data_IF_708879359293
#
_entry.id   IF_708879359293
#
_cell.length_a   1.000
_cell.length_b   1.000
_cell.length_c   1.000
_cell.angle_alpha   90.00
_cell.angle_beta   90.00
_cell.angle_gamma   90.00
#
_symmetry.space_group_name_H-M   'P 1'
#
loop_
_entity.id
_entity.type
_entity.pdbx_description
1 polymer ?
#
# COMPACT_ATOMS: atom_id res chain seq x y z
N UNK A 1 -59.79 -33.08 17.82
CA UNK A 1 -58.88 -33.42 18.95
C UNK A 1 -57.46 -33.74 18.31
N UNK A 2 -56.07 -33.27 19.13
CA UNK A 2 -55.19 -33.36 18.67
C UNK A 2 -54.29 -34.49 19.17
N UNK A 3 -53.86 -35.33 17.97
CA UNK A 3 -52.73 -36.09 18.60
C UNK A 3 -51.62 -36.45 17.77
N UNK A 4 -50.38 -35.63 17.34
CA UNK A 4 -49.32 -36.50 18.16
C UNK A 4 -48.04 -37.36 17.48
N UNK A 5 -47.25 -37.73 16.40
CA UNK A 5 -46.24 -38.25 16.86
C UNK A 5 -45.15 -38.29 15.71
N UNK A 6 -44.02 -37.71 16.06
CA UNK A 6 -42.86 -38.47 15.22
C UNK A 6 -41.73 -39.72 15.93
N UNK A 7 -41.99 -40.67 15.41
CA UNK A 7 -40.33 -40.69 15.59
C UNK A 7 -39.46 -40.95 14.13
N UNK A 8 -37.79 -40.88 14.51
CA UNK A 8 -36.76 -41.40 14.01
C UNK A 8 -36.80 -42.64 13.10
N UNK A 9 -36.02 -42.56 12.36
CA UNK A 9 -34.62 -42.64 12.39
C UNK A 9 -33.88 -42.41 11.12
N UNK A 10 -32.57 -41.93 11.66
CA UNK A 10 -31.26 -41.43 9.93
C UNK A 10 -31.01 -42.87 9.28
N UNK A 11 -30.33 -42.61 8.12
CA UNK A 11 -29.11 -43.01 7.68
C UNK A 11 -29.20 -43.08 6.33
N UNK A 12 -27.71 -42.25 6.79
CA UNK A 12 -26.70 -41.90 5.16
C UNK A 12 -26.22 -41.94 4.20
N UNK A 13 -25.83 -40.78 3.06
CA UNK A 13 -24.57 -41.26 2.09
C UNK A 13 -24.63 -40.63 0.85
N UNK A 14 -23.63 -39.81 0.43
CA UNK A 14 -23.41 -38.85 -0.38
C UNK A 14 -23.46 -39.32 -1.60
N UNK A 15 -23.71 -38.58 -2.48
CA UNK A 15 -22.97 -38.06 -4.27
C UNK A 15 -23.26 -37.52 -5.26
N UNK A 16 -21.98 -36.41 -5.84
CA UNK A 16 -21.69 -35.67 -6.33
C UNK A 16 -22.82 -35.34 -7.43
N UNK A 17 -22.66 -33.66 -7.76
CA UNK A 17 -23.20 -33.00 -9.09
C UNK A 17 -22.35 -32.64 -9.52
N UNK A 18 -21.79 -32.84 -10.57
CA UNK A 18 -21.02 -32.32 -11.27
C UNK A 18 -21.18 -30.99 -12.09
N UNK A 19 -20.76 -29.73 -12.75
CA UNK A 19 -20.89 -28.42 -12.97
C UNK A 19 -20.79 -28.67 -14.29
N UNK A 20 -21.15 -28.12 -15.27
CA UNK A 20 -20.44 -27.56 -16.71
C UNK A 20 -19.76 -26.84 -17.30
N UNK A 21 -18.63 -26.83 -17.48
CA UNK A 21 -17.72 -25.71 -18.39
C UNK A 21 -18.28 -25.00 -19.18
N UNK A 22 -18.26 -23.31 -19.24
CA UNK A 22 -18.31 -23.07 -20.41
C UNK A 22 -17.02 -22.59 -21.26
N UNK A 23 -17.07 -22.86 -22.58
CA UNK A 23 -16.29 -22.29 -23.09
C UNK A 23 -16.12 -20.99 -23.76
N UNK A 24 -15.76 -20.02 -23.56
CA UNK A 24 -15.94 -18.85 -24.20
C UNK A 24 -14.53 -19.07 -25.39
N UNK A 25 -15.41 -18.93 -26.64
CA UNK A 25 -14.44 -18.59 -27.96
C UNK A 25 -13.53 -17.30 -27.74
N UNK A 26 -12.27 -17.39 -28.05
CA UNK A 26 -11.47 -15.66 -28.25
C UNK A 26 -11.86 -15.09 -29.01
N UNK A 27 -11.93 -14.24 -29.04
CA UNK A 27 -12.16 -13.11 -30.18
C UNK A 27 -10.40 -12.88 -30.92
N UNK A 28 -10.32 -12.75 -32.40
CA UNK A 28 -8.22 -12.86 -32.66
C UNK A 28 -7.92 -11.52 -32.21
N UNK A 29 -6.78 -11.85 -31.55
CA UNK A 29 -5.60 -10.77 -30.89
C UNK A 29 -4.86 -9.67 -31.67
N UNK A 30 -5.69 -8.46 -31.41
CA UNK A 30 -5.03 -7.12 -32.10
C UNK A 30 -3.80 -7.29 -31.58
N UNK A 31 -3.05 -6.89 -32.51
CA UNK A 31 -1.44 -6.72 -32.56
C UNK A 31 -0.83 -5.84 -31.45
N UNK A 32 0.49 -6.24 -30.56
CA UNK A 32 1.08 -5.64 -29.77
C UNK A 32 1.18 -5.00 -30.15
N UNK A 33 0.63 -3.23 -28.84
CA UNK A 33 1.28 -1.81 -28.93
C UNK A 33 2.38 -1.79 -28.46
N UNK A 34 3.27 -0.99 -28.96
CA UNK A 34 4.72 -0.89 -28.81
C UNK A 34 4.80 -0.30 -27.03
N UNK A 35 5.87 -0.65 -26.39
CA UNK A 35 5.96 -0.69 -25.02
C UNK A 35 5.97 1.18 -24.35
N UNK A 36 6.35 2.11 -25.54
CA UNK A 36 6.57 3.36 -24.78
C UNK A 36 5.44 4.53 -25.35
N UNK A 37 4.38 4.03 -25.40
CA UNK A 37 3.32 5.11 -25.66
C UNK A 37 2.83 6.07 -24.69
N UNK A 38 3.08 7.09 -23.71
CA UNK A 38 2.59 7.87 -22.86
C UNK A 38 1.12 7.50 -22.82
N UNK A 39 0.68 6.94 -21.88
CA UNK A 39 -0.77 6.93 -21.72
C UNK A 39 -1.36 8.13 -21.55
N UNK A 40 -2.23 9.31 -22.10
CA UNK A 40 -2.92 10.14 -21.47
C UNK A 40 -4.48 10.25 -22.04
N UNK A 41 -5.10 10.90 -21.51
CA UNK A 41 -6.10 11.11 -21.10
C UNK A 41 -6.70 12.88 -21.41
N UNK A 42 -7.12 13.00 -22.00
CA UNK A 42 -7.84 14.76 -22.85
C UNK A 42 -9.38 14.82 -21.91
N UNK A 43 -9.32 15.78 -20.89
CA UNK A 43 -10.34 16.31 -20.20
C UNK A 43 -10.21 17.45 -20.11
N UNK A 44 -11.20 18.34 -20.30
CA UNK A 44 -11.40 19.88 -20.11
C UNK A 44 -10.44 20.31 -20.87
N UNK A 45 -10.18 20.17 -22.57
CA UNK A 45 -9.11 20.45 -23.10
C UNK A 45 -7.71 20.28 -22.65
N UNK A 46 -7.81 19.62 -21.64
CA UNK A 46 -6.51 19.61 -20.83
C UNK A 46 -5.39 17.64 -20.76
N UNK A 47 -4.27 18.13 -20.95
CA UNK A 47 -4.12 16.33 -21.65
C UNK A 47 -3.84 15.78 -20.28
N UNK A 48 -4.04 15.16 -19.53
CA UNK A 48 -3.35 14.54 -18.13
C UNK A 48 -2.72 12.67 -18.43
N UNK A 49 -1.63 13.01 -17.78
CA UNK A 49 -0.97 12.26 -18.36
C UNK A 49 -0.92 10.96 -17.40
N UNK A 50 -1.27 9.76 -17.49
CA UNK A 50 -1.18 8.36 -16.55
C UNK A 50 -0.10 8.28 -15.36
N UNK A 51 -0.82 8.53 -14.02
CA UNK A 51 0.18 8.16 -13.21
C UNK A 51 0.24 6.64 -12.30
N UNK A 52 -0.03 6.79 -11.16
CA UNK A 52 -0.02 5.38 -10.74
C UNK A 52 -1.59 4.53 -10.52
N UNK A 53 -1.26 3.37 -11.05
CA UNK A 53 -2.65 1.92 -10.84
C UNK A 53 -1.96 1.39 -10.04
N UNK A 54 -3.13 1.43 -8.81
CA UNK A 54 -3.15 1.11 -7.58
C UNK A 54 -4.14 -0.34 -7.79
N UNK A 55 -4.22 -1.55 -7.24
CA UNK A 55 -5.07 -2.33 -6.86
C UNK A 55 -4.80 -2.81 -5.45
N UNK A 56 -6.02 -2.50 -5.06
CA UNK A 56 -6.57 -2.71 -3.46
C UNK A 56 -7.44 -4.63 -4.05
N UNK A 57 -7.84 -4.63 -2.76
CA UNK A 57 -8.43 -6.10 -2.43
C UNK A 57 -10.28 -6.10 -3.61
N UNK A 58 -10.70 -5.07 -3.75
CA UNK A 58 -12.07 -4.45 -3.96
C UNK A 58 -12.13 -3.90 -5.41
N UNK A 59 -10.89 -2.98 -5.18
CA UNK A 59 -11.28 -1.83 -6.21
C UNK A 59 -9.78 -1.53 -6.96
N UNK A 60 -9.60 -1.45 -8.40
CA UNK A 60 -8.78 -0.84 -9.33
C UNK A 60 -8.85 0.64 -9.48
N UNK A 61 -7.87 1.38 -9.30
CA UNK A 61 -7.28 2.61 -9.75
C UNK A 61 -6.36 2.82 -10.21
N UNK A 62 -7.03 3.98 -11.82
CA UNK A 62 -5.93 4.70 -12.58
C UNK A 62 -6.18 5.88 -12.13
N UNK A 63 -5.23 6.44 -12.12
CA UNK A 63 -5.48 7.85 -11.45
C UNK A 63 -4.52 8.61 -12.82
N UNK A 64 -4.73 9.97 -13.09
CA UNK A 64 -4.44 10.60 -14.16
C UNK A 64 -4.55 12.01 -13.59
N UNK A 65 -3.10 12.86 -13.99
CA UNK A 65 -3.00 13.77 -13.30
C UNK A 65 -2.10 14.76 -14.14
N UNK A 66 -2.85 16.26 -14.28
CA UNK A 66 -2.05 17.30 -14.73
C UNK A 66 -0.46 17.47 -14.69
N UNK A 67 -0.06 17.61 -15.93
CA UNK A 67 1.68 17.93 -15.65
C UNK A 67 1.48 19.78 -14.29
N UNK A 68 2.35 19.69 -13.91
CA UNK A 68 1.99 21.46 -13.07
C UNK A 68 2.44 22.27 -14.33
N UNK A 69 1.29 22.72 -14.21
CA UNK A 69 1.46 23.64 -15.09
C UNK A 69 1.22 25.25 -14.55
N UNK A 70 1.86 25.37 -13.30
CA UNK A 70 1.68 26.87 -13.02
C UNK A 70 1.71 26.71 -11.18
N UNK A 71 2.06 27.99 -10.14
CA UNK A 71 1.94 27.74 -8.88
C UNK A 71 0.32 27.96 -8.79
N UNK A 72 -0.54 27.38 -9.52
CA UNK A 72 -2.33 27.25 -8.85
C UNK A 72 -2.32 26.73 -7.77
N UNK A 73 -3.21 26.88 -6.83
CA UNK A 73 -3.73 26.56 -5.55
C UNK A 73 -4.84 25.38 -5.87
N UNK A 74 -4.61 24.87 -7.07
CA UNK A 74 -6.09 23.95 -7.59
C UNK A 74 -5.07 22.81 -7.82
N UNK A 75 -5.85 21.60 -7.43
CA UNK A 75 -5.51 20.39 -8.07
C UNK A 75 -6.16 19.57 -8.67
N UNK A 76 -6.42 19.13 -9.83
CA UNK A 76 -7.05 18.16 -10.45
C UNK A 76 -6.90 17.19 -10.49
N UNK A 77 -7.02 16.14 -10.53
CA UNK A 77 -7.30 14.72 -10.46
C UNK A 77 -8.42 13.74 -11.30
N UNK A 78 -8.26 13.30 -12.48
CA UNK A 78 -9.09 12.32 -13.19
C UNK A 78 -8.64 10.60 -12.45
N UNK A 79 -9.25 10.06 -12.61
CA UNK A 79 -9.12 8.93 -12.01
C UNK A 79 -10.52 7.87 -12.31
N UNK A 80 -10.27 6.66 -12.41
CA UNK A 80 -10.77 5.28 -13.35
C UNK A 80 -10.99 4.33 -12.52
N UNK A 81 -12.00 4.03 -12.07
CA UNK A 81 -12.30 2.45 -10.56
C UNK A 81 -12.58 1.47 -11.39
N UNK A 82 -12.29 0.16 -10.71
CA UNK A 82 -13.05 -0.85 -11.52
C UNK A 82 -13.39 -1.18 -10.09
N UNK A 83 -14.89 -1.70 -9.81
CA UNK A 83 -15.52 -2.83 -8.29
C UNK A 83 -15.79 -3.74 -8.93
N UNK A 84 -14.85 -5.08 -8.76
CA UNK A 84 -15.74 -6.36 -9.30
C UNK A 84 -16.98 -6.71 -8.55
N UNK A 85 -17.74 -7.75 -8.80
CA UNK A 85 -18.82 -8.08 -8.03
C UNK A 85 -19.92 -6.92 -8.04
N UNK A 86 -19.74 -5.56 -8.37
CA UNK A 86 -20.48 -5.08 -8.16
C UNK A 86 -21.15 -4.45 -9.26
N UNK A 87 -22.50 -4.76 -9.39
CA UNK A 87 -23.54 -4.72 -11.31
C UNK A 87 -24.51 -3.80 -11.47
N UNK A 88 -24.65 -3.19 -9.92
CA UNK A 88 -26.24 -1.64 -10.09
C UNK A 88 -25.17 -0.97 -9.91
N UNK A 89 -25.76 -0.01 -11.14
CA UNK A 89 -24.84 1.39 -10.46
C UNK A 89 -25.43 2.24 -9.83
N UNK A 90 -27.18 2.16 -10.34
CA UNK A 90 -28.07 3.57 -9.67
C UNK A 90 -28.30 3.06 -7.87
N UNK A 91 -28.17 1.37 -7.80
CA UNK A 91 -28.01 0.75 -6.62
C UNK A 91 -27.12 1.19 -5.56
N UNK A 92 -25.81 1.43 -5.99
CA UNK A 92 -24.47 2.10 -5.43
C UNK A 92 -24.30 3.14 -5.23
N UNK A 93 -25.10 4.10 -5.89
CA UNK A 93 -24.98 5.45 -5.82
C UNK A 93 -26.12 5.75 -4.88
N UNK A 94 -27.09 5.18 -4.95
CA UNK A 94 -28.13 5.33 -3.68
C UNK A 94 -27.54 4.90 -2.33
N UNK A 95 -26.55 3.81 -2.01
CA UNK A 95 -26.17 3.66 -0.88
C UNK A 95 -24.85 4.45 -0.87
N UNK A 96 -24.04 4.52 -1.52
CA UNK A 96 -22.74 5.98 -1.35
C UNK A 96 -23.52 7.50 -0.67
N UNK A 97 -24.90 7.60 -1.45
CA UNK A 97 -25.26 8.99 -0.56
C UNK A 97 -26.06 9.07 0.65
N UNK A 98 -26.61 7.88 0.71
CA UNK A 98 -27.02 7.48 2.20
C UNK A 98 -25.74 7.25 3.08
N UNK A 99 -24.98 6.13 2.51
CA UNK A 99 -23.89 6.63 3.59
C UNK A 99 -22.89 8.07 3.81
N UNK A 100 -22.85 9.01 2.70
CA UNK A 100 -22.41 9.93 2.94
C UNK A 100 -23.18 10.84 3.85
N UNK A 101 -24.36 10.92 3.94
CA UNK A 101 -25.42 11.48 4.75
C UNK A 101 -25.32 11.08 5.98
N UNK A 102 -24.91 9.96 6.51
CA UNK A 102 -24.60 9.45 7.82
C UNK A 102 -23.04 10.14 8.61
N UNK A 103 -22.34 10.20 7.39
CA UNK A 103 -21.28 11.31 8.04
C UNK A 103 -21.11 12.70 8.22
N UNK A 104 -22.18 13.22 7.38
CA UNK A 104 -22.82 14.80 7.57
C UNK A 104 -22.54 15.68 6.13
N UNK A 105 -22.12 14.50 4.77
CA UNK A 105 -22.18 14.85 3.77
C UNK A 105 -23.33 14.98 2.92
N UNK A 106 -23.55 16.11 2.58
CA UNK A 106 -24.81 16.37 1.77
C UNK A 106 -24.14 16.00 0.17
N UNK A 107 -24.78 15.42 -0.85
CA UNK A 107 -24.75 14.67 -1.88
C UNK A 107 -25.54 14.98 -2.75
N UNK A 108 -25.17 15.04 -4.14
CA UNK A 108 -26.33 15.27 -4.82
C UNK A 108 -26.33 13.92 -6.61
N UNK A 109 -26.91 13.54 -6.44
CA UNK A 109 -27.54 12.60 -7.69
C UNK A 109 -27.07 13.42 -9.05
N UNK A 110 -26.43 13.02 -10.08
CA UNK A 110 -26.15 13.60 -11.16
C UNK A 110 -27.20 13.35 -11.95
N UNK A 111 -27.93 14.33 -13.00
CA UNK A 111 -29.37 13.55 -13.33
C UNK A 111 -28.52 13.50 -15.14
N UNK A 112 -28.80 11.76 -15.29
CA UNK A 112 -28.05 11.19 -15.95
C UNK A 112 -29.43 10.77 -17.22
N UNK A 113 -29.18 11.02 -18.56
CA UNK A 113 -30.31 10.27 -19.10
C UNK A 113 -30.12 8.91 -19.66
N UNK A 114 -28.72 8.52 -19.73
CA UNK A 114 -28.66 6.99 -20.00
C UNK A 114 -28.67 6.13 -18.57
N UNK A 115 -29.51 5.41 -18.75
CA UNK A 115 -30.33 4.32 -17.71
C UNK A 115 -29.25 3.22 -17.22
N UNK A 116 -27.81 3.16 -18.03
CA UNK A 116 -26.76 2.44 -17.74
C UNK A 116 -25.72 3.06 -16.51
N UNK A 117 -26.11 4.98 -17.09
CA UNK A 117 -25.37 5.31 -15.97
C UNK A 117 -25.71 5.88 -14.68
N UNK A 118 -24.67 6.20 -13.47
CA UNK A 118 -25.49 6.36 -12.43
C UNK A 118 -24.50 7.27 -11.82
N UNK A 119 -24.60 8.49 -11.56
CA UNK A 119 -23.35 9.73 -10.91
C UNK A 119 -24.06 10.35 -9.53
N UNK A 120 -22.95 10.81 -9.07
CA UNK A 120 -23.16 11.29 -7.78
C UNK A 120 -21.88 12.33 -7.65
N UNK A 121 -22.40 13.18 -7.17
CA UNK A 121 -20.89 14.33 -7.07
C UNK A 121 -21.28 15.08 -5.17
N UNK A 122 -20.48 15.54 -4.56
CA UNK A 122 -20.48 15.81 -3.53
C UNK A 122 -19.02 16.65 -2.89
N UNK A 123 -18.95 17.35 -2.09
CA UNK A 123 -18.15 17.96 -1.18
C UNK A 123 -17.16 17.27 0.01
N UNK A 124 -16.26 17.55 -0.09
CA UNK A 124 -15.78 17.26 1.62
C UNK A 124 -14.80 18.68 1.71
N UNK A 125 -15.17 18.83 3.06
CA UNK A 125 -14.09 19.71 4.16
C UNK A 125 -13.34 19.16 5.10
N UNK A 126 -12.27 19.49 5.06
CA UNK A 126 -11.58 19.39 6.63
C UNK A 126 -11.03 20.58 6.30
N UNK A 127 -9.97 20.65 8.15
CA UNK A 127 -9.05 21.95 8.36
C UNK A 127 -8.06 22.14 7.32
N UNK A 128 -7.75 21.45 6.49
CA UNK A 128 -6.56 21.60 5.34
C UNK A 128 -6.95 21.72 3.90
N UNK A 129 -8.53 21.36 3.44
CA UNK A 129 -8.97 21.48 2.46
C UNK A 129 -10.04 21.56 2.30
N UNK A 130 -10.87 21.86 1.06
CA UNK A 130 -11.90 21.81 0.38
C UNK A 130 -11.79 20.84 -0.85
N UNK A 131 -12.55 19.99 -0.87
CA UNK A 131 -12.79 18.92 -2.09
C UNK A 131 -13.97 18.88 -3.04
N UNK A 132 -14.41 19.03 -4.04
CA UNK A 132 -15.64 18.32 -5.15
C UNK A 132 -14.92 17.23 -5.80
N UNK A 133 -16.19 16.21 -5.06
CA UNK A 133 -15.61 14.80 -5.98
C UNK A 133 -17.09 15.01 -6.78
N UNK A 134 -16.67 14.38 -8.14
CA UNK A 134 -18.12 13.53 -9.11
C UNK A 134 -17.73 12.25 -9.84
N UNK A 135 -18.26 11.57 -9.66
CA UNK A 135 -18.17 10.14 -9.71
C UNK A 135 -19.67 9.50 -10.81
N UNK A 136 -19.02 9.46 -12.10
CA UNK A 136 -19.83 8.05 -12.74
C UNK A 136 -19.70 7.06 -13.38
N UNK A 137 -20.46 5.75 -12.79
CA UNK A 137 -20.89 4.82 -12.75
C UNK A 137 -21.57 4.07 -13.84
N UNK A 138 -20.81 3.00 -14.40
CA UNK A 138 -21.37 2.09 -15.68
C UNK A 138 -20.64 0.73 -15.37
N UNK A 139 -21.97 0.29 -15.67
CA UNK A 139 -21.13 -1.47 -15.89
C UNK A 139 -20.80 -1.62 -16.80
N UNK A 140 -19.35 -2.51 -17.09
CA UNK A 140 -18.55 -3.38 -17.45
C UNK A 140 -19.11 -3.71 -18.70
N UNK A 141 -18.87 -4.15 -19.92
CA UNK A 141 -19.59 -4.66 -21.31
C UNK A 141 -20.05 -6.22 -20.82
N UNK A 142 -19.07 -6.78 -19.76
CA UNK A 142 -18.91 -7.86 -19.80
C UNK A 142 -20.00 -8.32 -18.39
N UNK A 143 -21.21 -7.33 -17.84
CA UNK A 143 -21.93 -7.43 -17.09
C UNK A 143 -20.82 -7.92 -15.87
N UNK A 144 -19.87 -7.98 -15.37
CA UNK A 144 -19.17 -8.45 -14.60
C UNK A 144 -18.63 -7.42 -13.62
N UNK A 145 -18.75 -5.98 -13.36
CA UNK A 145 -17.74 -4.66 -12.84
C UNK A 145 -18.61 -3.91 -12.93
N UNK A 146 -18.60 -2.75 -12.15
CA UNK A 146 -18.98 -1.44 -12.17
C UNK A 146 -17.40 -0.70 -12.39
N UNK A 147 -17.45 -0.24 -12.85
CA UNK A 147 -16.65 0.81 -13.27
C UNK A 147 -16.94 2.39 -13.06
N UNK A 148 -16.05 3.07 -12.34
CA UNK A 148 -16.28 4.49 -12.02
C UNK A 148 -15.26 5.43 -13.13
N UNK A 149 -15.61 6.28 -13.27
CA UNK A 149 -14.97 7.61 -13.53
C UNK A 149 -15.06 8.69 -12.75
N UNK A 150 -14.19 9.23 -12.25
CA UNK A 150 -13.88 10.48 -10.94
C UNK A 150 -13.22 11.26 -11.31
N UNK A 151 -13.82 12.48 -11.12
CA UNK A 151 -13.11 13.65 -11.31
C UNK A 151 -13.35 14.32 -9.79
N UNK A 152 -12.00 14.99 -9.44
CA UNK A 152 -11.55 15.72 -8.14
C UNK A 152 -10.85 16.95 -8.67
N UNK A 153 -11.63 17.87 -7.80
CA UNK A 153 -10.99 19.06 -7.69
C UNK A 153 -10.55 19.77 -6.01
N UNK A 154 -9.72 20.47 -6.23
CA UNK A 154 -9.59 20.31 -4.38
C UNK A 154 -9.20 21.82 -4.28
N UNK A 155 -8.83 22.74 -2.99
CA UNK A 155 -8.48 23.65 -3.07
C UNK A 155 -8.02 24.20 -1.45
N UNK A 156 -7.44 25.01 -1.22
CA UNK A 156 -6.97 25.35 0.11
C UNK A 156 -8.69 26.52 1.04
N UNK A 157 -8.75 26.09 2.15
CA UNK A 157 -9.99 26.34 3.11
C UNK A 157 -10.29 27.98 2.66
N UNK A 158 -9.44 28.82 2.74
CA UNK A 158 -9.63 30.22 2.75
C UNK A 158 -9.96 30.66 1.15
N UNK A 159 -9.85 29.90 0.26
CA UNK A 159 -10.57 29.84 -0.91
C UNK A 159 -12.02 28.97 -1.22
N UNK A 160 -12.97 28.62 -0.11
CA UNK A 160 -13.91 28.07 -0.22
C UNK A 160 -14.67 28.61 -1.21
N UNK A 161 -15.00 29.80 -1.05
CA UNK A 161 -16.27 30.87 -1.80
C UNK A 161 -15.98 30.86 -2.68
N UNK A 162 -14.78 31.40 -3.57
CA UNK A 162 -14.54 31.13 -5.14
C UNK A 162 -14.38 30.14 -5.94
N UNK A 163 -14.16 29.04 -4.96
CA UNK A 163 -14.03 27.58 -5.43
C UNK A 163 -15.43 27.04 -5.45
N UNK A 164 -16.61 27.27 -4.90
CA UNK A 164 -17.84 26.68 -4.63
C UNK A 164 -18.55 27.81 -6.05
N UNK A 165 -18.37 29.04 -6.59
CA UNK A 165 -18.46 29.67 -7.45
C UNK A 165 -17.86 28.95 -8.76
N UNK A 166 -16.68 28.38 -8.68
CA UNK A 166 -16.36 27.57 -9.66
C UNK A 166 -17.12 26.33 -10.07
N UNK A 167 -17.07 25.69 -9.14
CA UNK A 167 -17.90 24.49 -8.95
C UNK A 167 -19.04 24.25 -9.49
N UNK A 168 -20.17 25.45 -9.23
CA UNK A 168 -21.44 25.57 -9.53
C UNK A 168 -21.75 26.12 -11.25
N UNK A 169 -20.54 26.77 -11.65
CA UNK A 169 -20.53 27.58 -13.05
C UNK A 169 -20.19 26.11 -13.70
N UNK A 170 -18.79 25.12 -13.35
CA UNK A 170 -18.73 24.18 -14.20
C UNK A 170 -19.16 22.87 -13.59
N UNK A 171 -19.65 22.45 -12.81
CA UNK A 171 -19.91 21.03 -12.81
C UNK A 171 -21.15 20.13 -13.85
N UNK A 172 -21.67 21.16 -14.48
CA UNK A 172 -22.49 20.54 -15.26
C UNK A 172 -21.51 20.16 -16.74
N UNK A 173 -20.65 20.78 -17.30
CA UNK A 173 -19.84 20.71 -18.29
C UNK A 173 -19.01 19.68 -17.56
N UNK A 174 -18.09 19.57 -16.42
CA UNK A 174 -17.61 18.15 -16.27
C UNK A 174 -18.20 17.23 -16.04
N UNK A 175 -19.28 17.38 -15.73
CA UNK A 175 -20.23 15.91 -15.32
C UNK A 175 -20.31 15.32 -17.29
N UNK A 176 -20.37 15.92 -18.00
CA UNK A 176 -20.70 16.15 -19.61
C UNK A 176 -19.21 14.96 -19.96
N UNK A 177 -17.86 15.90 -19.57
CA UNK A 177 -17.03 16.06 -20.22
C UNK A 177 -16.57 14.07 -19.37
N UNK A 178 -16.86 13.83 -18.49
CA UNK A 178 -16.67 12.91 -17.79
C UNK A 178 -17.44 11.31 -18.54
N UNK A 179 -18.37 11.82 -18.65
CA UNK A 179 -19.21 10.86 -19.42
C UNK A 179 -18.63 10.62 -21.03
N UNK A 180 -18.01 11.42 -21.18
CA UNK A 180 -17.61 11.77 -22.66
C UNK A 180 -15.92 11.48 -23.15
N UNK A 181 -15.34 11.37 -21.30
CA UNK A 181 -13.88 10.63 -21.83
C UNK A 181 -13.57 9.50 -21.71
N UNK A 182 -12.87 9.15 -23.11
CA UNK A 182 -12.04 8.23 -23.24
C UNK A 182 -10.71 7.87 -22.45
N UNK A 183 -11.55 6.89 -21.48
CA UNK A 183 -10.25 6.31 -20.69
C UNK A 183 -9.45 5.02 -21.52
N UNK A 184 -8.66 5.52 -21.80
CA UNK A 184 -7.38 4.48 -22.26
C UNK A 184 -7.53 3.05 -21.70
N UNK A 185 -7.82 1.87 -22.09
CA UNK A 185 -8.12 0.38 -21.79
C UNK A 185 -7.28 0.04 -21.00
N UNK A 186 -7.90 -0.53 -19.48
CA UNK A 186 -7.26 -1.51 -18.60
C UNK A 186 -6.84 -2.26 -19.31
N UNK A 187 -5.32 -2.25 -19.63
CA UNK A 187 -4.69 -3.66 -19.51
C UNK A 187 -4.34 -4.06 -18.24
N UNK A 188 -5.11 -4.77 -17.79
CA UNK A 188 -5.05 -6.13 -16.23
C UNK A 188 -3.44 -6.55 -16.52
N UNK A 189 -2.82 -6.47 -15.27
CA UNK A 189 -1.88 -7.23 -15.13
C UNK A 189 -2.46 -8.66 -15.66
N UNK A 190 -1.96 -9.59 -16.29
CA UNK A 190 -2.05 -11.03 -15.63
C UNK A 190 -2.45 -11.45 -15.15
N UNK A 191 -3.85 -11.80 -15.37
CA UNK A 191 -4.49 -12.91 -13.97
C UNK A 191 -3.40 -14.17 -14.16
N UNK A 192 -2.35 -14.28 -12.98
CA UNK A 192 -2.20 -15.20 -12.35
C UNK A 192 -3.09 -16.64 -12.31
N UNK A 193 -4.01 -17.03 -13.10
CA UNK A 193 -5.39 -17.73 -12.68
C UNK A 193 -6.18 -18.21 -13.66
N UNK A 194 -5.72 -19.29 -14.52
CA UNK A 194 -6.12 -20.08 -15.70
C UNK A 194 -5.38 -21.49 -15.26
N UNK A 195 -6.30 -22.40 -15.60
CA UNK A 195 -5.40 -23.77 -15.57
C UNK A 195 -4.69 -23.90 -16.12
N UNK A 196 -3.55 -25.03 -14.99
CA UNK A 196 -1.95 -25.03 -15.52
C UNK A 196 -1.95 -25.28 -17.01
N UNK A 197 -1.60 -24.35 -17.20
CA UNK A 197 -0.52 -24.08 -18.67
C UNK A 197 1.02 -24.85 -17.99
N UNK A 198 1.78 -25.57 -18.78
CA UNK A 198 3.15 -26.30 -18.06
C UNK A 198 4.05 -24.64 -18.03
N UNK A 199 4.12 -24.34 -16.49
CA UNK A 199 4.87 -23.51 -15.69
C UNK A 199 5.98 -23.00 -16.63
N UNK A 200 5.62 -21.59 -17.19
CA UNK A 200 6.41 -21.53 -17.79
C UNK A 200 7.76 -20.95 -16.36
N UNK A 201 8.90 -21.22 -16.49
CA UNK A 201 10.29 -20.94 -15.41
C UNK A 201 9.87 -19.71 -14.93
N UNK A 202 9.94 -19.29 -13.87
CA UNK A 202 9.98 -18.14 -13.12
C UNK A 202 11.07 -17.25 -13.85
N UNK A 203 11.19 -16.35 -14.44
CA UNK A 203 12.06 -15.75 -15.11
C UNK A 203 12.98 -15.23 -13.44
N UNK A 204 14.03 -16.49 -14.05
CA UNK A 204 15.31 -16.51 -12.90
C UNK A 204 15.60 -15.25 -11.86
N UNK A 205 15.05 -14.60 -11.02
CA UNK A 205 15.63 -12.86 -10.81
C UNK A 205 17.11 -13.52 -10.61
N UNK A 206 17.88 -12.07 -10.88
CA UNK A 206 19.09 -11.86 -10.78
C UNK A 206 19.62 -12.28 -9.24
N UNK A 207 20.41 -13.45 -9.03
CA UNK A 207 21.11 -13.67 -7.71
C UNK A 207 21.60 -12.68 -6.38
N UNK A 208 20.97 -12.54 -5.58
CA UNK A 208 20.81 -11.63 -4.41
C UNK A 208 22.41 -11.60 -3.82
N UNK A 209 23.59 -11.17 -3.73
CA UNK A 209 25.10 -11.07 -3.64
C UNK A 209 24.60 -11.74 -1.91
N UNK A 210 25.22 -12.63 -1.50
CA UNK A 210 26.04 -12.90 -0.30
C UNK A 210 26.47 -11.81 0.37
N UNK A 211 25.81 -11.10 1.75
CA UNK A 211 26.96 -10.21 2.40
C UNK A 211 27.00 -10.81 3.64
N UNK A 212 28.34 -11.21 4.43
CA UNK A 212 28.03 -11.27 6.16
C UNK A 212 28.08 -9.99 6.77
N UNK A 213 26.80 -9.73 7.37
CA UNK A 213 27.01 -8.86 8.86
C UNK A 213 27.55 -9.22 9.93
N UNK A 214 28.74 -8.63 10.07
CA UNK A 214 29.16 -8.84 11.85
C UNK A 214 28.48 -7.63 12.57
N UNK A 215 27.80 -8.06 13.26
CA UNK A 215 27.29 -7.05 14.42
C UNK A 215 27.44 -7.73 15.99
N UNK A 216 27.83 -6.87 16.60
CA UNK A 216 27.59 -7.70 18.24
C UNK A 216 26.62 -8.10 18.77
N UNK A 217 27.01 -9.29 19.61
CA UNK A 217 25.49 -10.10 20.12
C UNK A 217 25.35 -9.22 21.36
N UNK A 218 23.96 -8.52 21.71
CA UNK A 218 23.63 -7.74 22.41
C UNK A 218 22.62 -8.83 22.96
N UNK A 219 22.23 -9.89 22.77
CA UNK A 219 21.11 -10.84 23.23
C UNK A 219 21.42 -11.22 24.80
N UNK A 220 20.60 -10.95 25.68
CA UNK A 220 20.82 -10.95 27.05
C UNK A 220 21.94 -9.79 27.34
N UNK A 221 22.25 -8.72 26.62
CA UNK A 221 22.89 -7.84 27.32
C UNK A 221 21.82 -6.51 27.24
N UNK A 222 21.13 -6.23 27.85
CA UNK A 222 20.91 -5.09 27.46
C UNK A 222 18.85 -5.19 28.00
N UNK A 223 18.16 -4.66 27.79
CA UNK A 223 16.52 -4.16 28.31
C UNK A 223 15.82 -5.24 27.06
N UNK A 224 15.66 -6.72 27.55
CA UNK A 224 14.34 -7.14 26.95
C UNK A 224 13.00 -6.09 26.38
N UNK A 225 12.86 -6.20 24.92
CA UNK A 225 11.36 -5.59 24.83
C UNK A 225 10.77 -6.70 23.86
N UNK A 226 9.70 -7.65 24.33
CA UNK A 226 8.63 -8.29 23.67
C UNK A 226 7.86 -6.94 23.17
N UNK A 227 7.04 -7.82 21.44
CA UNK A 227 6.54 -7.10 20.81
C UNK A 227 5.33 -7.92 20.71
N UNK A 228 4.46 -8.33 21.20
CA UNK A 228 3.13 -9.60 20.79
C UNK A 228 1.75 -8.39 21.38
N UNK A 229 0.75 -9.37 21.47
CA UNK A 229 -0.48 -8.92 21.65
C UNK A 229 -0.41 -8.09 23.09
N UNK A 230 0.50 -8.54 24.21
CA UNK A 230 0.09 -7.58 25.33
C UNK A 230 1.29 -6.16 24.99
N UNK A 231 1.71 -6.40 24.67
CA UNK A 231 2.72 -4.73 24.10
C UNK A 231 1.86 -4.32 23.59
N UNK A 232 1.08 -4.80 22.23
CA UNK A 232 -0.10 -4.18 21.25
C UNK A 232 -1.02 -3.28 22.70
N UNK A 233 -1.53 -3.98 23.22
CA UNK A 233 -2.52 -3.48 24.04
C UNK A 233 -2.17 -2.75 25.22
N UNK A 234 -1.13 -2.86 25.62
CA UNK A 234 -0.14 -2.04 26.65
C UNK A 234 -0.13 -0.29 26.16
N UNK A 235 -0.52 -0.31 24.40
CA UNK A 235 -0.15 0.54 23.75
C UNK A 235 -1.14 1.55 23.04
N UNK A 236 -2.20 0.91 23.60
CA UNK A 236 -4.21 1.14 23.39
C UNK A 236 -4.07 0.40 22.01
N UNK A 237 -3.45 -0.73 21.43
CA UNK A 237 -4.09 -1.19 19.67
C UNK A 237 -4.27 -2.81 20.51
N UNK A 238 -5.48 -2.70 19.69
CA UNK A 238 -5.97 -4.47 19.53
C UNK A 238 -5.61 -5.04 18.44
N UNK A 239 -4.82 -4.16 16.97
CA UNK A 239 -4.02 -4.91 16.38
C UNK A 239 -3.35 -5.96 16.87
N UNK A 240 -3.69 -7.27 16.02
CA UNK A 240 -3.35 -8.71 15.91
C UNK A 240 -1.80 -8.51 15.59
N UNK A 241 -0.67 -8.89 16.67
CA UNK A 241 1.12 -9.02 15.59
C UNK A 241 1.33 -10.59 15.18
N UNK A 242 0.79 -10.62 14.31
CA UNK A 242 1.11 -11.88 13.05
C UNK A 242 2.30 -12.66 13.33
N UNK A 243 3.84 -11.72 14.16
CA UNK A 243 4.53 -12.28 13.81
C UNK A 243 5.41 -11.39 15.36
N UNK A 244 5.08 -12.39 16.21
CA UNK A 244 5.38 -11.84 17.45
C UNK A 244 6.75 -11.81 17.94
N UNK A 245 7.85 -11.13 18.47
CA UNK A 245 9.14 -11.36 18.15
C UNK A 245 9.60 -10.34 19.58
N UNK A 246 11.18 -10.92 20.15
CA UNK A 246 11.82 -9.54 21.19
C UNK A 246 12.68 -8.88 20.25
N UNK A 247 13.41 -8.45 21.17
CA UNK A 247 14.94 -7.37 20.78
C UNK A 247 14.90 -7.07 22.01
N UNK A 248 16.66 -7.06 22.31
CA UNK A 248 17.47 -6.43 23.45
C UNK A 248 17.77 -4.90 22.79
N UNK A 249 17.68 -4.50 23.56
CA UNK A 249 18.00 -2.77 23.51
C UNK A 249 19.28 -2.57 23.93
N UNK A 250 20.51 -2.17 23.77
CA UNK A 250 21.61 -2.04 24.10
C UNK A 250 21.30 -1.21 25.56
N UNK A 251 22.60 -0.92 26.35
CA UNK A 251 22.52 -0.26 27.38
C UNK A 251 22.90 1.14 26.97
N UNK A 252 22.18 2.16 26.83
CA UNK A 252 22.60 3.37 26.01
C UNK A 252 21.19 4.52 26.82
N UNK A 253 21.83 5.77 27.22
CA UNK A 253 21.25 6.96 27.25
C UNK A 253 20.53 7.46 26.09
N UNK A 254 19.50 7.66 26.82
CA UNK A 254 18.44 8.84 25.71
C UNK A 254 17.53 7.83 24.36
N UNK A 255 17.16 6.58 25.19
CA UNK A 255 16.58 5.82 24.12
C UNK A 255 14.88 6.21 24.19
N UNK A 256 14.81 6.35 23.18
CA UNK A 256 13.26 6.52 23.44
C UNK A 256 12.33 5.63 22.35
N UNK A 257 11.33 4.87 22.69
CA UNK A 257 10.46 3.96 22.45
C UNK A 257 9.26 4.21 22.15
N UNK A 258 8.80 4.14 20.92
CA UNK A 258 7.70 4.50 20.70
C UNK A 258 6.85 3.57 20.35
N UNK A 259 5.80 3.11 20.48
CA UNK A 259 4.76 1.93 19.96
C UNK A 259 3.69 2.87 19.71
N UNK A 260 3.46 2.78 17.91
CA UNK A 260 2.01 3.90 18.14
C UNK A 260 1.39 2.63 16.75
N UNK A 261 0.88 1.10 17.38
CA UNK A 261 0.33 0.47 16.44
C UNK A 261 -1.36 0.53 15.26
N UNK A 262 -1.48 2.11 15.89
CA UNK A 262 -2.84 2.74 15.17
C UNK A 262 -2.42 2.98 13.78
N UNK A 263 -0.85 3.47 13.58
CA UNK A 263 0.36 3.63 12.28
C UNK A 263 0.52 1.99 11.97
N UNK A 264 1.20 1.54 10.47
CA UNK A 264 1.58 0.63 9.86
C UNK A 264 3.10 -0.18 10.81
N UNK A 265 3.37 0.81 11.39
CA UNK A 265 4.73 0.77 12.11
C UNK A 265 4.45 0.00 13.57
N UNK A 266 4.82 -1.36 13.76
CA UNK A 266 4.36 -2.13 15.14
C UNK A 266 5.20 -1.50 16.51
N UNK A 267 6.60 -1.23 16.50
CA UNK A 267 7.15 -0.59 16.91
C UNK A 267 8.73 0.06 16.50
N UNK A 268 8.86 1.22 17.07
CA UNK A 268 10.29 2.03 16.86
C UNK A 268 11.18 2.22 17.95
N UNK A 269 12.17 2.21 18.01
CA UNK A 269 13.21 2.57 18.73
C UNK A 269 14.21 3.78 18.08
N UNK A 270 14.45 4.78 18.77
CA UNK A 270 14.99 6.16 18.58
C UNK A 270 16.11 6.72 19.60
N UNK A 271 17.35 6.80 19.02
CA UNK A 271 18.71 6.75 19.96
C UNK A 271 18.86 8.69 19.77
N UNK A 272 18.64 9.57 20.64
CA UNK A 272 19.50 10.69 20.36
C UNK A 272 20.78 10.55 21.37
N UNK A 273 21.09 12.25 20.83
CA UNK A 273 22.37 12.57 22.23
C UNK A 273 21.85 13.50 22.44
N UNK A 274 22.54 13.62 23.87
CA UNK A 274 22.62 14.67 24.86
C UNK A 274 21.67 15.53 24.89
N UNK A 275 22.01 16.38 23.34
CA UNK A 275 21.17 17.45 22.97
C UNK A 275 19.70 16.91 22.15
N UNK A 276 19.44 15.77 22.10
CA UNK A 276 17.91 15.50 21.43
C UNK A 276 18.12 15.43 20.08
N UNK A 277 18.92 15.56 19.70
CA UNK A 277 19.47 15.57 18.49
C UNK A 277 19.03 13.67 17.68
N UNK A 278 18.41 13.73 16.47
CA UNK A 278 18.29 12.34 15.96
C UNK A 278 19.97 12.00 15.31
N UNK A 279 20.18 10.68 16.26
CA UNK A 279 21.24 9.80 15.77
C UNK A 279 21.24 8.52 14.90
N UNK A 280 20.35 7.40 15.39
CA UNK A 280 19.93 6.74 14.73
C UNK A 280 18.13 6.12 15.03
N UNK A 281 17.63 5.46 14.69
CA UNK A 281 16.46 4.34 14.77
C UNK A 281 16.28 3.18 13.72
N UNK A 282 15.52 2.44 14.58
CA UNK A 282 15.28 1.26 13.80
C UNK A 282 13.38 1.17 14.24
N UNK A 283 12.82 0.69 12.96
CA UNK A 283 11.29 0.47 13.19
C UNK A 283 11.09 -0.90 12.71
N UNK A 284 9.89 -1.81 13.25
CA UNK A 284 9.44 -2.95 12.52
C UNK A 284 7.97 -2.96 12.63
N UNK A 285 7.74 -3.61 11.08
CA UNK A 285 6.40 -3.77 10.78
C UNK A 285 6.34 -5.27 10.45
N UNK A 286 5.00 -5.54 10.21
CA UNK A 286 4.95 -7.20 9.86
C UNK A 286 5.41 -7.37 8.23
N UNK A 287 5.77 -8.57 7.93
CA UNK A 287 5.78 -8.90 6.33
C UNK A 287 5.28 -10.46 6.45
N UNK A 288 4.66 -10.11 5.10
CA UNK A 288 3.82 -11.75 4.90
C UNK A 288 4.80 -12.40 3.66
N UNK A 289 5.67 -13.37 3.61
CA UNK A 289 6.04 -14.06 2.12
C UNK A 289 5.55 -15.57 2.24
N UNK A 290 5.03 -15.74 0.70
CA UNK A 290 4.44 -17.55 0.59
C UNK A 290 5.35 -17.94 1.51
N UNK A 291 5.26 -19.29 2.38
CA UNK A 291 6.18 -20.60 2.95
C UNK A 291 6.49 -21.02 1.91
N UNK A 292 6.01 -21.66 0.99
CA UNK A 292 5.80 -22.74 0.24
C UNK A 292 7.90 -22.89 -0.65
N UNK A 293 7.76 -21.39 -0.94
CA UNK A 293 9.13 -21.43 -1.96
C UNK A 293 10.13 -21.60 -1.09
N UNK A 294 11.39 -22.03 -1.83
CA UNK A 294 12.43 -22.08 -0.77
C UNK A 294 13.40 -20.99 -0.43
N UNK A 295 13.82 -21.13 0.64
CA UNK A 295 14.32 -19.86 1.26
C UNK A 295 14.83 -18.11 0.61
N UNK A 296 15.99 -18.86 -0.47
CA UNK A 296 16.70 -17.72 -1.24
C UNK A 296 15.47 -17.12 -2.21
N UNK A 297 14.24 -17.42 -2.43
CA UNK A 297 13.20 -16.75 -3.68
C UNK A 297 12.68 -16.51 -2.45
N UNK A 298 12.16 -16.98 -1.10
CA UNK A 298 11.43 -15.94 -0.13
C UNK A 298 12.08 -14.96 0.33
N UNK A 299 13.21 -14.61 0.06
CA UNK A 299 14.26 -13.55 0.67
C UNK A 299 14.26 -12.31 -0.61
N UNK A 300 14.35 -12.98 -2.16
CA UNK A 300 14.40 -12.29 -3.06
C UNK A 300 13.09 -11.63 -3.15
N UNK A 301 11.86 -12.22 -3.05
CA UNK A 301 10.42 -11.58 -2.82
C UNK A 301 10.32 -11.13 -1.62
N UNK A 302 11.03 -11.09 -0.03
CA UNK A 302 10.89 -10.00 0.70
C UNK A 302 11.37 -8.66 -0.13
N UNK A 303 12.67 -8.67 -0.63
CA UNK A 303 13.09 -7.21 -1.19
C UNK A 303 12.31 -7.16 -1.91
N UNK A 304 11.76 -7.63 -3.09
CA UNK A 304 10.64 -6.71 -3.77
C UNK A 304 9.52 -6.05 -3.39
N UNK A 305 8.86 -6.93 -2.40
CA UNK A 305 7.99 -6.44 -1.72
C UNK A 305 8.50 -5.04 -0.93
N UNK A 306 9.55 -4.58 -0.40
CA UNK A 306 10.05 -3.69 0.70
C UNK A 306 10.01 -3.05 -0.70
N UNK A 307 10.80 -3.10 -1.43
CA UNK A 307 11.06 -1.87 -2.98
C UNK A 307 9.84 -1.43 -3.43
N UNK A 308 8.75 -2.07 -3.87
CA UNK A 308 7.34 -1.72 -4.38
C UNK A 308 6.89 -0.61 -3.09
N UNK A 309 6.89 -0.99 -1.93
CA UNK A 309 5.71 -1.06 -0.95
C UNK A 309 6.22 -0.16 0.05
N UNK A 310 7.68 -0.53 0.74
CA UNK A 310 7.58 0.27 1.80
C UNK A 310 8.81 1.46 1.37
N UNK A 311 9.45 0.98 0.57
CA UNK A 311 10.95 2.22 -0.11
C UNK A 311 10.39 3.20 -0.61
N UNK A 312 8.99 3.84 -0.88
CA UNK A 312 8.63 4.84 -2.06
C UNK A 312 7.91 5.65 -0.84
N UNK A 313 7.32 5.14 0.34
CA UNK A 313 6.84 5.82 1.10
C UNK A 313 7.66 6.52 1.98
N UNK A 314 8.89 6.10 2.25
CA UNK A 314 10.22 6.41 2.74
C UNK A 314 10.81 7.73 2.01
N UNK A 315 10.46 7.78 1.08
CA UNK A 315 11.30 8.63 -0.01
C UNK A 315 10.36 9.49 -0.04
N UNK A 316 8.53 9.98 0.13
CA UNK A 316 8.15 11.11 0.13
C UNK A 316 8.36 11.76 1.38
N UNK A 317 8.88 13.43 1.16
CA UNK A 317 9.66 14.13 1.42
C UNK A 317 10.47 14.63 1.83
N UNK A 318 11.35 13.46 1.12
CA UNK A 318 12.98 13.91 1.26
C UNK A 318 13.51 14.03 -0.58
N UNK A 319 14.60 15.08 -0.56
CA UNK A 319 15.19 14.82 -1.76
C UNK A 319 16.55 13.79 -1.97
N UNK A 320 16.63 14.22 -3.29
CA UNK A 320 18.03 12.73 -3.96
C UNK A 320 17.84 11.36 -3.03
N UNK A 321 16.40 10.96 -2.92
CA UNK A 321 16.29 9.65 -2.55
C UNK A 321 16.28 8.40 -3.34
N UNK A 322 17.58 7.73 -3.32
CA UNK A 322 17.99 6.36 -4.46
C UNK A 322 18.15 4.87 -3.65
N UNK A 323 17.92 3.89 -4.36
CA UNK A 323 18.48 2.66 -3.83
C UNK A 323 19.83 2.56 -4.22
N UNK A 324 21.13 2.47 -3.36
CA UNK A 324 22.45 2.11 -3.69
C UNK A 324 22.90 0.77 -3.44
N UNK A 325 21.93 -0.59 -2.79
CA UNK A 325 22.44 -1.56 -3.22
C UNK A 325 21.37 -2.09 -3.00
N UNK A 326 20.99 -3.83 -2.95
CA UNK A 326 20.58 -4.95 -2.45
C UNK A 326 21.21 -5.58 -2.26
N UNK A 327 21.06 -7.08 -1.42
CA UNK A 327 21.96 -8.09 -0.94
C UNK A 327 21.12 -8.91 0.18
N UNK A 328 21.35 -10.18 0.09
CA UNK A 328 20.81 -11.05 0.98
C UNK A 328 22.28 -11.58 2.55
N UNK A 329 21.28 -11.62 3.57
CA UNK A 329 22.34 -11.80 4.66
C UNK A 329 21.51 -12.61 5.42
N UNK A 330 22.55 -12.70 7.28
CA UNK A 330 21.48 -13.21 8.36
C UNK A 330 21.53 -12.08 8.91
N UNK A 331 20.26 -11.82 9.37
CA UNK A 331 19.88 -10.58 10.75
C UNK A 331 19.25 -11.92 11.89
N UNK A 332 20.33 -11.87 12.98
CA UNK A 332 20.06 -12.44 13.99
C UNK A 332 20.31 -13.94 13.39
N UNK A 333 19.73 -14.89 14.05
CA UNK A 333 19.54 -16.57 13.41
C UNK A 333 18.86 -16.40 11.98
N UNK A 334 18.23 -15.35 11.65
CA UNK A 334 17.55 -15.35 10.57
C UNK A 334 17.73 -14.84 9.24
N UNK A 335 16.99 -15.76 7.97
CA UNK A 335 17.50 -14.81 6.47
C UNK A 335 16.91 -13.76 6.35
N UNK A 336 17.74 -12.99 5.63
CA UNK A 336 17.20 -11.51 5.25
C UNK A 336 17.84 -11.17 3.91
N UNK A 337 16.67 -10.20 3.37
CA UNK A 337 16.43 -9.68 2.18
C UNK A 337 17.07 -8.10 2.61
N UNK A 338 18.33 -7.28 1.97
CA UNK A 338 18.59 -6.09 2.68
C UNK A 338 18.07 -5.33 1.19
N UNK A 339 17.74 -4.26 1.17
CA UNK A 339 17.79 -2.85 0.44
C UNK A 339 18.79 -1.57 1.12
N UNK A 340 19.36 -0.86 0.78
CA UNK A 340 19.91 0.47 1.22
C UNK A 340 19.62 1.64 0.38
N UNK A 341 19.30 2.56 1.05
CA UNK A 341 19.10 3.78 0.20
C UNK A 341 20.22 4.90 0.96
N UNK A 342 20.22 5.89 -0.05
CA UNK A 342 20.53 7.31 0.97
C UNK A 342 19.48 8.31 0.34
N UNK A 343 19.46 9.17 0.84
CA UNK A 343 18.32 10.53 0.36
C UNK A 343 18.96 11.40 1.46
N UNK A 344 18.77 12.72 1.39
CA UNK A 344 18.71 14.22 2.12
C UNK A 344 16.82 14.63 2.32
N UNK A 345 16.88 15.21 3.65
CA UNK A 345 16.10 16.05 4.18
C UNK A 345 15.76 17.05 3.43
N UNK A 346 15.02 18.13 3.85
CA UNK A 346 15.20 19.28 3.14
C UNK A 346 16.30 20.43 3.84
N UNK A 347 16.59 20.53 4.84
CA UNK A 347 17.32 21.14 5.42
C UNK A 347 18.68 20.92 5.57
N UNK A 348 19.10 19.46 4.31
CA UNK A 348 20.53 19.46 3.64
C UNK A 348 21.21 18.05 4.53
N UNK A 349 20.09 17.85 5.74
CA UNK A 349 20.63 16.66 6.41
C UNK A 349 20.95 14.72 5.63
N UNK A 350 21.80 14.48 5.79
CA UNK A 350 22.00 13.28 4.72
C UNK A 350 21.84 11.73 5.54
N UNK A 351 20.75 10.80 5.18
CA UNK A 351 20.41 9.83 5.85
C UNK A 351 20.55 8.66 4.97
N UNK A 352 20.93 7.38 5.82
CA UNK A 352 21.33 6.07 5.27
C UNK A 352 20.23 5.69 5.75
N UNK A 353 19.58 4.73 5.00
CA UNK A 353 18.27 3.58 5.17
C UNK A 353 18.37 2.39 4.96
N UNK A 354 18.26 1.38 5.84
CA UNK A 354 18.80 0.06 5.46
C UNK A 354 17.01 -0.41 5.71
N UNK A 355 16.36 -0.98 4.54
CA UNK A 355 15.39 -2.06 4.84
C UNK A 355 15.80 -3.59 4.73
N UNK A 356 15.52 -4.15 6.05
CA UNK A 356 15.34 -5.71 6.28
C UNK A 356 14.10 -6.61 5.79
N UNK A 357 14.02 -7.44 5.06
CA UNK A 357 12.78 -8.44 5.01
C UNK A 357 13.55 -9.67 5.85
N UNK A 358 13.09 -9.90 6.97
CA UNK A 358 13.63 -10.92 8.15
C UNK A 358 12.67 -12.09 8.20
N UNK A 359 13.19 -13.15 7.50
CA UNK A 359 12.09 -14.21 7.16
C UNK A 359 12.48 -15.45 8.51
N UNK A 360 11.62 -16.43 9.09
CA UNK A 360 11.98 -17.56 8.97
C UNK A 360 11.61 -18.62 8.37
N UNK A 361 12.56 -19.75 8.75
CA UNK A 361 12.20 -21.52 8.12
C UNK A 361 10.91 -21.90 8.38
N UNK A 362 10.18 -22.14 7.34
CA UNK A 362 9.12 -22.82 7.14
C UNK A 362 7.60 -21.68 7.78
N UNK A 363 7.78 -20.27 7.76
CA UNK A 363 6.94 -19.73 8.79
C UNK A 363 6.05 -18.63 7.42
N UNK A 364 5.43 -18.36 7.07
CA UNK A 364 4.28 -17.38 6.26
C UNK A 364 4.97 -15.93 6.65
N UNK A 365 4.78 -15.49 8.27
CA UNK A 365 4.84 -14.03 8.45
C UNK A 365 6.14 -14.27 8.34
N UNK A 366 6.86 -12.60 8.72
CA UNK A 366 8.40 -12.43 9.02
C UNK A 366 8.34 -11.10 9.52
N UNK A 367 9.25 -10.23 10.06
CA UNK A 367 9.22 -8.75 9.78
C UNK A 367 9.89 -7.98 9.04
N UNK A 368 9.53 -7.00 8.44
CA UNK A 368 10.03 -5.72 8.03
C UNK A 368 10.80 -4.90 8.86
N UNK A 369 12.17 -4.20 9.10
CA UNK A 369 12.38 -3.59 10.08
C UNK A 369 13.34 -2.44 8.84
N UNK A 370 13.23 -0.92 9.33
CA UNK A 370 13.77 -0.24 8.62
C UNK A 370 14.66 0.55 9.92
N UNK A 371 16.16 0.78 9.16
CA UNK A 371 17.24 0.98 10.18
C UNK A 371 17.11 2.30 9.22
N UNK A 372 17.33 3.74 10.35
CA UNK A 372 17.45 4.87 9.57
C UNK A 372 18.22 5.42 10.32
N UNK A 373 19.68 6.51 9.64
CA UNK A 373 20.71 6.97 10.33
C UNK A 373 20.89 8.11 9.91
N UNK A 374 20.55 8.98 10.58
CA UNK A 374 21.31 10.34 10.45
C UNK A 374 22.75 10.78 10.55
N UNK A 375 23.68 10.58 9.03
CA UNK A 375 24.75 10.06 8.75
C UNK A 375 25.28 11.79 8.78
N UNK A 376 24.55 13.03 9.17
CA UNK A 376 24.96 14.82 9.19
C UNK A 376 25.09 14.81 10.66
N UNK A 377 24.74 14.05 11.85
CA UNK A 377 24.91 14.04 13.33
C UNK A 377 26.27 13.35 13.80
N UNK A 378 26.83 13.46 15.08
CA UNK A 378 27.64 12.42 15.30
C UNK A 378 28.94 13.09 14.80
N UNK A 379 30.27 12.22 15.42
CA UNK A 379 31.54 12.50 14.69
C UNK A 379 31.70 11.73 14.01
N UNK A 380 32.16 12.97 12.31
CA UNK A 380 32.23 12.24 11.02
C UNK A 380 32.40 10.62 10.74
N UNK A 381 34.08 10.66 11.85
CA UNK A 381 34.47 8.94 11.96
C UNK A 381 33.62 7.88 11.98
N UNK A 382 32.60 8.45 12.70
CA UNK A 382 31.83 7.29 13.43
C UNK A 382 30.56 6.47 12.46
N UNK A 383 30.37 7.26 11.52
CA UNK A 383 29.21 7.10 10.73
C UNK A 383 29.42 5.28 10.05
N UNK A 384 30.94 4.82 9.42
CA UNK A 384 31.18 3.71 8.87
C UNK A 384 30.63 2.74 10.41
N UNK A 385 31.37 3.15 11.50
CA UNK A 385 30.84 2.13 13.24
C UNK A 385 29.46 2.11 13.19
N UNK A 386 28.80 3.00 12.94
CA UNK A 386 27.57 3.11 13.49
C UNK A 386 26.42 2.21 11.97
N UNK A 387 26.88 2.68 11.41
CA UNK A 387 26.54 1.58 9.88
C UNK A 387 26.87 -0.12 9.94
N UNK A 388 28.06 -0.37 10.51
CA UNK A 388 28.61 -1.55 10.86
C UNK A 388 27.74 -2.13 12.46
N UNK A 389 27.76 -1.31 13.14
CA UNK A 389 27.26 -2.00 14.58
C UNK A 389 26.92 -1.12 15.23
N UNK A 390 26.14 -0.08 15.12
CA UNK A 390 25.72 0.99 15.75
C UNK A 390 24.24 0.21 16.47
N UNK A 391 23.46 1.25 17.33
CA UNK A 391 22.51 0.79 17.96
C UNK A 391 21.67 0.29 17.76
N UNK A 392 20.78 1.02 16.26
CA UNK A 392 19.90 0.48 15.32
C UNK A 392 19.97 -1.04 15.09
N UNK A 393 21.63 -1.40 14.31
CA UNK A 393 22.17 -2.40 13.51
C UNK A 393 22.24 -3.37 14.48
N UNK A 394 22.56 -3.09 16.31
CA UNK A 394 22.48 -3.96 17.21
C UNK A 394 20.86 -4.74 17.79
N UNK A 395 20.38 -3.55 17.71
CA UNK A 395 18.41 -4.23 17.98
C UNK A 395 18.03 -4.82 16.51
N UNK A 396 18.51 -4.18 15.58
CA UNK A 396 18.00 -5.41 14.51
C UNK A 396 18.51 -6.84 14.24
N UNK A 397 19.56 -7.35 14.99
CA UNK A 397 20.05 -8.32 14.88
C UNK A 397 19.86 -9.11 16.48
N UNK A 398 19.29 -8.45 17.13
CA UNK A 398 18.86 -9.15 18.68
C UNK A 398 17.38 -9.56 18.06
N UNK A 399 16.54 -8.97 17.27
CA UNK A 399 15.38 -9.62 17.22
C UNK A 399 15.53 -11.58 17.33
N UNK A 400 14.29 -11.84 17.98
CA UNK A 400 13.99 -12.97 18.25
C UNK A 400 12.26 -13.36 18.28
N UNK A 401 12.03 -14.08 16.72
CA UNK A 401 10.51 -14.57 17.12
C UNK A 401 10.09 -15.32 18.01
N UNK A 402 8.30 -14.92 18.73
CA UNK A 402 7.88 -16.35 19.28
C UNK A 402 8.29 -17.33 18.67
N UNK A 403 8.13 -18.59 19.60
CA UNK A 403 8.67 -20.25 18.97
C UNK A 403 6.81 -20.37 18.29
#
# INVERSE_FOLDING_TARGET
MKLLKYPHLLVSSALMLASPHVILAQAPAAAPVKEDQEVTLTFSKQTYTRGMVTQGKTVLINSYYLPKQTPTTWTHKVSMYVYPGIHDAAQYVNNMKANLAKEGVSAEIIPIKDPKLSGISYYEKNERMIKFNTFVYYPAKNGKALLARHFTLRAKPEKEEPFRKLVTLSKKHWNQELMAANYPGFKFPPQQGGPASPKAEPKKLPPLRTIEEKVDNITGKGKLVNVDASFAKSKGSDKIIAAPFSVTLPTTEHVMIMGHPQVPETVRFTLTNADKEYLQSVRFTSLAVDPTAPMNARVHRAVTLLEKQMVPKFFQGYQDAKIIGRYQTKVGPYHAGIIVTQMAHQDGRKFFVKFAGILQEGKAEGAAAVLMLNGSAGEPNSLKDRLRNGFAQQVMHSIRFAK
#
